data_IF_596419515678
#
_entry.id   IF_596419515678
#
_cell.length_a   1.000
_cell.length_b   1.000
_cell.length_c   1.000
_cell.angle_alpha   90.00
_cell.angle_beta   90.00
_cell.angle_gamma   90.00
#
_symmetry.space_group_name_H-M   'P 1'
#
loop_
_entity.id
_entity.type
_entity.pdbx_description
1 polymer ?
#
# COMPACT_ATOMS: atom_id res chain seq x y z
N UNK A 1 -10.77 13.01 -12.78
CA UNK A 1 -10.80 13.80 -11.59
C UNK A 1 -10.05 12.89 -10.56
N UNK A 2 -9.22 12.35 -10.13
CA UNK A 2 -8.38 11.56 -9.12
C UNK A 2 -9.36 11.90 -7.73
N UNK A 3 -9.90 10.45 -7.87
CA UNK A 3 -11.04 10.57 -6.20
C UNK A 3 -9.96 10.38 -5.49
N UNK A 4 -8.56 10.74 -4.94
CA UNK A 4 -7.61 10.43 -3.72
C UNK A 4 -7.49 11.29 -2.84
N UNK A 5 -7.99 12.68 -3.31
CA UNK A 5 -7.74 13.94 -2.80
C UNK A 5 -8.25 14.07 -1.32
N UNK A 6 -9.01 13.58 -0.82
CA UNK A 6 -9.42 13.48 0.83
C UNK A 6 -8.27 12.85 1.93
N UNK A 7 -7.77 11.85 1.43
CA UNK A 7 -6.70 11.27 2.07
C UNK A 7 -5.76 11.21 2.35
N UNK A 8 -4.95 11.86 0.95
CA UNK A 8 -3.53 11.95 0.89
C UNK A 8 -2.71 12.31 2.61
N UNK A 9 -3.18 13.52 3.48
CA UNK A 9 -2.68 13.56 4.54
C UNK A 9 -2.16 12.56 5.14
N UNK A 10 -2.79 11.68 5.65
CA UNK A 10 -2.93 10.34 6.72
C UNK A 10 -1.17 10.29 6.61
N UNK A 11 -0.61 10.65 7.89
CA UNK A 11 0.91 9.63 7.76
C UNK A 11 0.58 8.25 8.40
N UNK A 12 1.79 7.71 7.84
CA UNK A 12 1.99 6.33 8.53
C UNK A 12 2.43 6.45 10.48
N UNK A 13 2.67 5.72 11.01
CA UNK A 13 3.10 5.70 12.58
C UNK A 13 4.52 5.52 12.48
N UNK A 14 5.02 4.54 11.62
CA UNK A 14 5.92 3.67 11.82
C UNK A 14 6.88 5.01 11.90
N UNK A 15 8.33 4.67 12.30
CA UNK A 15 9.25 5.71 12.60
C UNK A 15 10.82 5.11 11.86
N UNK A 16 10.64 4.86 10.63
CA UNK A 16 11.43 4.70 9.68
C UNK A 16 12.25 5.73 8.99
N UNK A 17 13.24 5.51 8.74
CA UNK A 17 13.95 5.51 7.65
C UNK A 17 13.43 6.41 6.23
N UNK A 18 13.66 7.72 5.31
CA UNK A 18 13.01 7.96 4.39
C UNK A 18 13.65 6.92 3.59
N UNK A 19 15.19 6.41 3.75
CA UNK A 19 15.18 5.35 2.10
C UNK A 19 14.10 4.02 2.28
N UNK A 20 13.97 3.54 4.06
CA UNK A 20 12.96 2.43 4.16
C UNK A 20 11.73 2.86 3.55
N UNK A 21 11.22 3.58 3.74
CA UNK A 21 10.02 4.15 3.40
C UNK A 21 9.96 4.64 2.14
N UNK A 22 11.13 5.26 0.96
CA UNK A 22 11.13 4.85 -0.55
C UNK A 22 11.03 3.39 -0.82
N UNK A 23 12.30 2.42 -0.30
CA UNK A 23 12.00 1.24 -0.77
C UNK A 23 10.67 0.25 -0.51
N UNK A 24 9.95 1.13 0.36
CA UNK A 24 8.25 0.34 0.78
C UNK A 24 7.43 0.48 -0.16
N UNK A 25 7.57 2.15 -0.87
CA UNK A 25 6.88 2.76 -1.71
C UNK A 25 7.10 2.00 -3.29
N UNK A 26 8.27 2.09 -3.39
CA UNK A 26 8.83 1.20 -4.64
C UNK A 26 8.70 -0.31 -4.51
N UNK A 27 8.68 -0.95 -3.81
CA UNK A 27 8.45 -2.42 -3.66
C UNK A 27 6.67 -2.58 -4.03
N UNK A 28 6.19 -1.77 -3.32
CA UNK A 28 4.09 -1.02 -3.20
C UNK A 28 4.14 -1.26 -4.91
N UNK A 29 4.63 0.65 -5.53
CA UNK A 29 4.37 0.36 -6.77
C UNK A 29 4.86 -0.70 -7.72
N UNK A 30 5.73 -1.26 -7.63
CA UNK A 30 5.99 -2.87 -8.54
C UNK A 30 4.90 -3.73 -8.00
N UNK A 31 4.21 -4.45 -6.96
CA UNK A 31 3.23 -4.92 -6.93
C UNK A 31 2.05 -4.35 -7.40
N UNK A 32 1.21 -2.80 -7.73
CA UNK A 32 0.76 -2.49 -8.30
C UNK A 32 0.52 -2.76 -9.68
N UNK A 33 1.84 -2.09 -10.24
CA UNK A 33 2.00 -2.19 -11.72
C UNK A 33 1.71 -4.11 -12.52
N UNK A 34 2.68 -4.88 -11.28
CA UNK A 34 2.54 -6.13 -12.12
C UNK A 34 0.96 -6.58 -11.92
N UNK A 35 0.38 -6.26 -10.82
CA UNK A 35 -1.04 -6.69 -10.37
C UNK A 35 -1.85 -6.79 -11.75
N UNK A 36 -2.29 -4.69 -11.97
CA UNK A 36 -2.52 -4.21 -12.90
C UNK A 36 -2.28 -4.61 -14.43
N UNK A 37 -1.33 -5.33 -14.96
CA UNK A 37 -0.99 -5.14 -16.45
C UNK A 37 -1.34 -6.75 -16.47
N UNK A 38 -1.41 -8.03 -15.32
CA UNK A 38 -2.07 -9.17 -15.77
C UNK A 38 -3.42 -9.23 -15.72
N UNK A 39 -4.45 -8.45 -14.38
CA UNK A 39 -5.26 -8.59 -14.01
C UNK A 39 -5.70 -6.70 -14.49
N UNK A 40 -6.17 -6.25 -15.63
CA UNK A 40 -6.29 -5.38 -16.31
C UNK A 40 -7.93 -5.36 -16.15
N UNK A 41 -7.95 -3.86 -15.77
CA UNK A 41 -9.09 -3.69 -15.29
C UNK A 41 -10.07 -4.46 -14.05
N UNK A 42 -9.37 -4.78 -13.28
CA UNK A 42 -9.34 -5.48 -11.62
C UNK A 42 -9.47 -4.36 -10.47
N UNK A 43 -10.00 -5.05 -9.61
CA UNK A 43 -9.74 -4.25 -8.74
C UNK A 43 -8.70 -4.84 -7.53
N UNK A 44 -7.96 -3.95 -6.81
CA UNK A 44 -6.87 -4.39 -5.64
C UNK A 44 -7.08 -3.73 -4.17
N UNK A 45 -6.57 -4.27 -3.34
CA UNK A 45 -6.37 -3.84 -2.26
C UNK A 45 -5.13 -4.22 -1.54
N UNK A 46 -5.10 -3.63 -0.04
CA UNK A 46 -3.65 -4.14 0.91
C UNK A 46 -3.19 -5.79 0.77
N UNK A 47 -4.88 -6.44 1.30
CA UNK A 47 -5.43 -7.73 1.16
C UNK A 47 -4.96 -8.29 0.34
N UNK A 48 -5.49 -7.89 -0.95
CA UNK A 48 -5.36 -8.64 -2.21
C UNK A 48 -3.85 -8.60 -2.77
N UNK A 49 -2.95 -7.81 -2.44
CA UNK A 49 -1.79 -7.69 -2.58
C UNK A 49 -0.33 -8.45 -2.18
N UNK A 50 -0.76 -8.04 -0.45
CA UNK A 50 0.20 -8.05 0.49
C UNK A 50 -0.60 -9.07 1.36
N UNK A 51 -1.72 -9.39 1.70
CA UNK A 51 -2.39 -10.62 2.57
C UNK A 51 -2.67 -11.91 2.31
N UNK A 52 -3.53 -13.01 2.88
CA UNK A 52 -3.54 -14.46 2.22
C UNK A 52 -2.36 -14.38 2.40
N UNK A 53 -1.71 -15.21 1.13
CA UNK A 53 -0.45 -16.43 0.91
C UNK A 53 0.65 -15.18 1.01
N UNK A 54 0.46 -14.21 0.52
CA UNK A 54 1.39 -13.19 0.52
C UNK A 54 1.30 -12.48 1.65
N UNK A 55 0.69 -12.50 2.82
CA UNK A 55 1.08 -12.18 4.01
C UNK A 55 1.90 -12.39 4.93
N UNK A 56 3.27 -13.57 4.54
CA UNK A 56 4.67 -13.13 5.22
C UNK A 56 5.15 -12.51 4.26
N UNK A 57 5.72 -11.35 5.09
CA UNK A 57 6.63 -10.32 4.28
C UNK A 57 7.84 -10.68 4.88
N UNK A 58 8.66 -11.50 4.87
CA UNK A 58 10.29 -11.93 4.86
C UNK A 58 10.60 -12.08 3.75
N UNK A 59 11.99 -11.18 4.43
CA UNK A 59 12.74 -10.90 2.79
C UNK A 59 11.78 -9.83 1.73
N UNK A 60 11.08 -8.97 2.26
CA UNK A 60 10.74 -7.97 1.17
C UNK A 60 10.90 -6.79 2.44
N UNK A 61 10.71 -5.78 1.92
CA UNK A 61 10.88 -4.09 2.38
C UNK A 61 9.73 -4.29 3.24
N UNK A 62 8.65 -4.76 3.42
CA UNK A 62 7.46 -4.48 3.60
C UNK A 62 7.58 -5.03 5.32
N UNK A 63 8.52 -5.90 5.56
CA UNK A 63 9.00 -6.58 6.54
C UNK A 63 9.82 -5.33 7.92
N UNK A 64 10.20 -4.09 7.21
CA UNK A 64 10.75 -3.04 8.34
C UNK A 64 8.93 -2.19 8.84
N UNK A 65 8.15 -2.27 8.38
CA UNK A 65 7.09 -2.02 8.79
C UNK A 65 6.34 -3.19 10.52
N UNK A 66 6.22 -3.89 9.97
CA UNK A 66 6.01 -5.07 11.13
C UNK A 66 7.52 -5.32 11.94
N UNK A 67 8.73 -5.04 11.87
CA UNK A 67 9.39 -5.10 12.75
C UNK A 67 9.61 -4.05 13.65
N UNK A 68 9.25 -2.94 13.20
CA UNK A 68 8.85 -1.56 14.03
C UNK A 68 7.54 -1.77 14.97
N UNK A 69 6.81 -2.22 14.57
CA UNK A 69 5.73 -2.79 15.63
C UNK A 69 5.84 -3.81 16.60
N UNK A 70 6.72 -4.62 16.06
CA UNK A 70 6.85 -5.46 17.16
C UNK A 70 8.30 -5.20 17.90
N UNK A 71 9.22 -4.35 17.89
CA UNK A 71 10.09 -3.44 18.48
C UNK A 71 9.53 -2.71 19.64
N UNK A 72 8.55 -2.28 19.73
CA UNK A 72 7.56 -1.05 20.63
C UNK A 72 6.62 -1.93 21.33
N UNK A 73 6.27 -3.35 21.23
CA UNK A 73 5.67 -4.05 21.99
C UNK A 73 4.31 -4.19 21.87
N UNK A 74 3.86 -3.51 20.49
CA UNK A 74 2.41 -3.41 19.90
C UNK A 74 1.54 -5.04 19.67
N UNK A 75 0.37 -4.87 20.38
CA UNK A 75 -0.55 -5.84 21.03
C UNK A 75 -1.05 -6.21 19.54
N UNK A 76 -0.63 -5.57 18.20
CA UNK A 76 -1.74 -6.27 17.17
C UNK A 76 -0.77 -5.25 15.19
N UNK A 77 0.65 -5.90 16.12
CA UNK A 77 1.35 -5.15 15.01
C UNK A 77 0.89 -5.88 13.81
N UNK A 78 0.36 -6.79 13.85
CA UNK A 78 -0.22 -7.52 12.01
C UNK A 78 -1.22 -6.20 11.53
N UNK A 79 -2.23 -6.12 12.21
CA UNK A 79 -2.77 -5.10 12.00
C UNK A 79 -2.32 -3.52 11.84
N UNK A 80 -1.68 -3.53 12.52
CA UNK A 80 -0.78 -2.39 12.40
C UNK A 80 -0.27 -2.13 11.27
N UNK A 81 0.54 -2.68 11.10
CA UNK A 81 1.37 -2.90 9.96
C UNK A 81 0.58 -2.74 8.40
N UNK A 82 -0.67 -3.75 8.40
CA UNK A 82 -1.35 -3.60 7.46
C UNK A 82 -2.12 -1.98 6.77
N UNK A 83 -2.48 -1.65 8.07
CA UNK A 83 -3.25 -0.28 8.24
C UNK A 83 -1.74 1.10 7.47
N UNK A 84 -0.71 0.42 7.81
CA UNK A 84 0.49 1.55 7.60
C UNK A 84 1.08 1.36 6.00
N UNK A 85 0.78 -0.09 5.31
CA UNK A 85 0.74 -0.34 4.10
C UNK A 85 -0.02 0.04 3.18
N UNK A 86 -1.54 0.19 3.85
CA UNK A 86 -2.27 0.50 3.26
C UNK A 86 -2.25 2.49 2.85
N UNK A 87 -1.88 3.29 4.02
CA UNK A 87 -1.78 4.70 3.64
C UNK A 87 -0.53 4.75 2.56
N UNK A 88 1.19 3.86 2.51
CA UNK A 88 1.76 3.76 1.78
C UNK A 88 1.23 3.42 0.29
N UNK A 89 0.65 2.91 0.20
CA UNK A 89 -0.43 2.46 -0.97
C UNK A 89 -1.00 3.61 -1.77
N UNK A 90 -1.72 4.09 -0.62
CA UNK A 90 -2.60 5.18 -1.07
C UNK A 90 -1.80 6.82 -1.57
N UNK A 91 -0.73 6.50 -1.09
CA UNK A 91 0.46 7.98 -1.47
C UNK A 91 0.81 7.36 -2.96
N UNK A 92 1.51 6.33 -2.91
CA UNK A 92 2.19 5.42 -4.19
C UNK A 92 1.09 5.97 -5.30
N UNK A 93 0.01 5.38 -5.30
CA UNK A 93 -1.48 5.75 -6.27
C UNK A 93 -1.52 6.81 -6.40
N UNK A 94 -1.16 8.17 -5.44
CA UNK A 94 -1.65 9.37 -5.50
C UNK A 94 -0.17 10.25 -6.15
N UNK A 95 0.66 9.89 -6.03
CA UNK A 95 2.39 10.43 -6.23
C UNK A 95 2.31 9.78 -7.45
N UNK A 96 1.68 8.56 -7.85
CA UNK A 96 1.97 8.61 -9.69
C UNK A 96 1.90 9.13 -10.35
N UNK A 97 2.48 9.66 -11.39
CA UNK A 97 2.52 10.95 -12.72
C UNK A 97 1.86 9.97 -13.90
N UNK A 98 2.02 8.67 -14.30
CA UNK A 98 1.74 8.43 -15.38
C UNK A 98 0.00 7.29 -15.12
N UNK A 99 -0.53 6.89 -14.42
CA UNK A 99 -1.54 6.08 -14.21
C UNK A 99 -2.50 7.07 -13.58
N UNK A 100 -3.87 7.01 -13.67
CA UNK A 100 -5.10 7.19 -12.64
C UNK A 100 -5.79 6.37 -12.28
N UNK A 101 -6.18 6.04 -11.35
CA UNK A 101 -6.83 5.14 -10.17
C UNK A 101 -8.26 5.58 -9.86
N UNK A 102 -8.97 4.59 -9.70
CA UNK A 102 -10.35 5.30 -8.75
C UNK A 102 -10.22 4.49 -7.26
N UNK A 103 -11.07 5.04 -6.30
CA UNK A 103 -11.62 4.79 -5.10
C UNK A 103 -12.97 3.82 -4.88
N UNK A 104 -12.82 2.59 -4.76
CA UNK A 104 -14.13 1.50 -5.32
C UNK A 104 -14.25 1.69 -3.11
N UNK A 105 -15.10 2.36 -2.51
CA UNK A 105 -15.23 2.28 -0.91
C UNK A 105 -16.32 1.15 -1.04
N UNK A 106 -15.99 0.70 0.10
CA UNK A 106 -16.39 -0.89 0.55
C UNK A 106 -16.37 -1.14 2.02
N UNK A 107 -16.09 -2.50 2.49
CA UNK A 107 -15.57 -2.48 3.88
C UNK A 107 -14.47 -2.58 4.12
N UNK A 108 -13.38 -3.31 3.04
CA UNK A 108 -12.03 -2.22 3.06
C UNK A 108 -11.94 -1.85 1.37
N UNK A 109 -11.23 -0.26 1.64
CA UNK A 109 -11.34 0.46 0.45
C UNK A 109 -10.02 -0.39 -0.21
N UNK A 110 -11.21 -0.21 -1.85
CA UNK A 110 -10.11 -0.93 -3.49
C UNK A 110 -9.83 -0.54 -4.34
N UNK A 111 -8.96 -0.46 -5.32
CA UNK A 111 -8.23 0.27 -5.96
C UNK A 111 -8.50 -0.40 -7.35
N UNK A 112 -8.65 0.73 -8.38
CA UNK A 112 -9.04 0.41 -9.88
C UNK A 112 -8.03 1.27 -10.85
N UNK A 113 -7.19 0.78 -11.68
CA UNK A 113 -6.39 1.24 -12.66
C UNK A 113 -7.66 1.99 -13.97
N UNK A 114 -7.27 2.93 -14.17
CA UNK A 114 -8.49 2.80 -15.31
C UNK A 114 -8.00 3.74 -16.21
N UNK A 115 -7.00 4.32 -16.46
CA UNK A 115 -6.31 5.22 -17.76
C UNK A 115 -4.82 5.99 -17.42
N UNK A 116 -4.28 6.21 -18.18
CA UNK A 116 -3.36 7.69 -18.42
C UNK A 116 -4.04 8.63 -17.92
N UNK A 117 -2.98 9.27 -16.90
CA UNK A 117 -3.14 10.65 -16.60
C UNK A 117 -2.58 11.30 -17.90
#
# INVERSE_FOLDING_TARGET
>A
MSILNSSVNKKISVKLSLNEINEIKLYIKGAVDGFCNINNGETFSVRRLFGGDNGNWNGTPLQAIYNYYVSVGADNAKEKSAIDVGVLLKQVLSDDVYWEYELIKGYTNEYRRIGRK
#
